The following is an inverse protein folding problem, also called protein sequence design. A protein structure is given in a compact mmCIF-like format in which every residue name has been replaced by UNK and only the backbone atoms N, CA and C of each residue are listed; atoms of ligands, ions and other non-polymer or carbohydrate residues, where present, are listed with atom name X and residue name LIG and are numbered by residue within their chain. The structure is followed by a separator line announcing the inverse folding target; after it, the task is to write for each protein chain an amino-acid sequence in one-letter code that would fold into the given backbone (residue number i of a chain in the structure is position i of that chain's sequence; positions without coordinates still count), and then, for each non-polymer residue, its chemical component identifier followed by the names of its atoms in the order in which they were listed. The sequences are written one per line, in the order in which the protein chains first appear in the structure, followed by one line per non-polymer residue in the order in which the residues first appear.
data_IF_994208075867
#
_entry.id   IF_994208075867
#
_cell.length_a   1.000
_cell.length_b   1.000
_cell.length_c   1.000
_cell.angle_alpha   90.00
_cell.angle_beta   90.00
_cell.angle_gamma   90.00
#
_symmetry.space_group_name_H-M   'P 1'
#
loop_
_entity.id
_entity.type
_entity.pdbx_description
1 polymer ?
#
# COMPACT_ATOMS: atom_id res chain seq x y z
N UNK A 1 -5.44 13.41 12.72
CA UNK A 1 -5.00 13.20 11.87
C UNK A 1 -6.31 12.70 10.80
N UNK A 2 -6.40 13.32 9.42
CA UNK A 2 -7.59 12.95 8.80
C UNK A 2 -7.28 11.27 8.10
N UNK A 3 -8.84 10.99 7.70
CA UNK A 3 -8.99 9.86 6.72
C UNK A 3 -7.76 9.11 6.34
N UNK A 4 -7.81 10.40 5.25
CA UNK A 4 -6.21 9.95 4.22
C UNK A 4 -4.34 9.59 5.10
N UNK A 5 -4.25 10.57 5.67
CA UNK A 5 -3.17 10.38 6.72
C UNK A 5 -2.95 9.24 7.62
N UNK A 6 -4.41 8.83 8.28
CA UNK A 6 -4.48 6.95 9.00
C UNK A 6 -4.32 6.07 7.82
N UNK A 7 -4.68 6.23 6.94
CA UNK A 7 -5.38 5.28 5.57
C UNK A 7 -3.69 4.82 5.42
N UNK A 8 -2.81 6.02 4.81
CA UNK A 8 -1.12 6.24 4.68
C UNK A 8 -0.23 5.42 5.71
N UNK A 9 -0.25 6.01 6.91
CA UNK A 9 0.25 5.13 7.99
C UNK A 9 -0.14 3.97 8.11
N UNK A 10 -1.19 3.21 7.91
CA UNK A 10 -1.56 1.92 8.09
C UNK A 10 -1.08 1.23 7.03
N UNK A 11 -1.01 1.44 5.96
CA UNK A 11 -0.59 0.83 4.42
C UNK A 11 1.37 0.77 4.85
N UNK A 12 1.65 2.08 5.11
CA UNK A 12 3.19 2.21 5.74
C UNK A 12 3.14 0.83 6.53
N UNK A 13 2.93 0.80 7.69
CA UNK A 13 3.10 -0.10 8.28
C UNK A 13 3.26 -1.31 8.51
N UNK A 14 2.25 -1.78 6.82
CA UNK A 14 1.52 -3.01 7.01
C UNK A 14 1.85 -3.42 5.02
N UNK A 15 3.18 -2.81 4.43
CA UNK A 15 3.37 -3.32 3.37
C UNK A 15 3.56 -4.42 3.04
N UNK A 16 4.25 -5.20 3.66
CA UNK A 16 4.56 -6.65 3.43
C UNK A 16 3.32 -7.66 3.75
N UNK A 17 2.27 -7.04 4.39
CA UNK A 17 0.78 -8.08 4.83
C UNK A 17 0.15 -7.85 3.36
N UNK A 18 -0.79 -8.71 3.61
CA UNK A 18 -1.93 -9.12 2.53
C UNK A 18 -3.23 -7.91 2.89
N UNK A 19 -3.05 -6.31 2.26
CA UNK A 19 -3.84 -5.84 2.26
C UNK A 19 -4.98 -5.55 1.53
N UNK A 20 -6.14 -5.73 1.76
CA UNK A 20 -7.57 -5.24 0.99
C UNK A 20 -7.95 -3.59 1.29
N UNK A 21 -8.87 -3.11 0.47
CA UNK A 21 -9.55 -2.20 0.89
C UNK A 21 -10.25 -2.02 2.23
N UNK A 22 -10.80 -3.25 2.13
CA UNK A 22 -12.13 -3.35 3.74
C UNK A 22 -10.87 -3.65 4.53
N UNK A 23 -9.86 -3.75 4.70
CA UNK A 23 -8.58 -3.81 5.79
C UNK A 23 -8.31 -2.83 6.06
N UNK A 24 -8.06 -2.05 5.01
CA UNK A 24 -7.43 -0.80 5.54
C UNK A 24 -8.53 0.18 5.69
N UNK A 25 -9.92 0.51 5.39
CA UNK A 25 -11.28 0.88 5.64
C UNK A 25 -11.49 0.63 6.94
N UNK A 26 -11.35 -0.70 7.39
CA UNK A 26 -11.54 -1.29 9.08
C UNK A 26 -10.68 -0.63 10.03
N UNK A 27 -9.72 -0.53 8.97
CA UNK A 27 -8.66 -0.29 10.19
C UNK A 27 -8.52 1.06 10.24
N UNK A 28 -9.16 2.14 9.46
CA UNK A 28 -9.21 3.47 9.39
C UNK A 28 -10.48 3.90 10.23
N UNK A 29 -11.60 2.83 10.24
CA UNK A 29 -12.76 3.49 10.95
C UNK A 29 -13.95 3.80 9.90
N UNK A 30 -13.55 3.81 8.74
CA UNK A 30 -14.34 4.44 7.68
C UNK A 30 -15.15 3.45 6.34
N UNK A 31 -16.13 3.46 6.19
CA UNK A 31 -16.52 2.39 4.69
C UNK A 31 -15.36 2.56 3.65
N UNK A 32 -15.58 1.46 2.93
CA UNK A 32 -14.65 1.79 2.03
C UNK A 32 -14.98 2.19 0.69
N UNK A 33 -16.19 2.98 0.76
CA UNK A 33 -16.48 4.42 -0.06
C UNK A 33 -15.74 5.74 -0.10
N UNK A 34 -15.91 5.62 1.52
CA UNK A 34 -15.66 6.74 2.11
C UNK A 34 -13.80 7.02 2.03
N UNK A 35 -13.67 5.70 1.82
CA UNK A 35 -12.22 5.86 2.03
C UNK A 35 -11.37 5.97 0.63
N UNK A 36 -12.12 5.42 -0.37
CA UNK A 36 -11.54 4.82 -1.50
C UNK A 36 -11.58 7.11 -1.95
N UNK A 37 -12.59 7.53 -1.66
CA UNK A 37 -12.81 8.69 -2.44
C UNK A 37 -11.64 9.81 -1.88
N UNK A 38 -11.63 9.69 0.16
CA UNK A 38 -11.24 10.77 0.66
C UNK A 38 -9.38 10.68 0.04
N UNK A 39 -8.85 9.55 -0.20
CA UNK A 39 -7.66 8.89 -0.51
C UNK A 39 -7.02 9.41 -2.00
N UNK A 40 -8.23 8.89 -2.78
CA UNK A 40 -7.93 10.14 -4.03
C UNK A 40 -7.83 11.28 -4.00
N UNK A 41 -7.91 12.17 -3.40
CA UNK A 41 -8.78 13.08 -3.47
C UNK A 41 -7.55 14.28 -3.25
N UNK A 42 -6.61 13.20 -2.09
CA UNK A 42 -5.38 13.68 -1.02
C UNK A 42 -4.65 13.11 -1.96
N UNK A 43 -4.45 11.86 -2.15
CA UNK A 43 -3.25 11.48 -2.55
C UNK A 43 -2.67 11.34 -4.01
N UNK A 44 -3.90 11.51 -5.02
CA UNK A 44 -4.50 11.27 -6.37
C UNK A 44 -4.38 10.36 -7.14
N UNK A 45 -4.08 9.17 -6.70
CA UNK A 45 -4.62 7.70 -6.92
C UNK A 45 -5.70 6.73 -5.64
N UNK A 46 -6.22 5.95 -6.35
CA UNK A 46 -6.79 5.01 -4.89
C UNK A 46 -5.92 4.38 -4.31
N UNK A 47 -6.10 3.73 -3.00
CA UNK A 47 -5.37 2.93 -1.88
C UNK A 47 -4.88 1.76 -2.63
N UNK A 48 -5.61 0.84 -3.64
CA UNK A 48 -5.20 -0.05 -4.33
C UNK A 48 -3.55 0.32 -4.92
N UNK A 49 -3.57 1.44 -5.67
CA UNK A 49 -2.98 1.62 -6.94
C UNK A 49 -1.34 2.24 -5.80
N UNK A 50 -2.26 2.47 -5.11
CA UNK A 50 -0.79 3.26 -4.31
C UNK A 50 0.15 2.20 -3.46
N UNK A 51 -0.79 1.35 -2.98
CA UNK A 51 0.22 -0.45 -2.12
C UNK A 51 0.96 -0.74 -3.50
N UNK A 52 0.55 -0.92 -4.65
CA UNK A 52 0.91 -1.09 -5.16
C UNK A 52 2.50 -0.71 -6.10
N UNK A 53 2.10 0.33 -6.14
CA UNK A 53 3.27 1.47 -6.38
C UNK A 53 4.27 1.31 -5.40
N UNK A 54 4.11 1.78 -4.48
CA UNK A 54 4.76 1.47 -3.28
C UNK A 54 5.65 -0.08 -2.88
N UNK A 55 5.08 -1.21 -3.44
CA UNK A 55 5.54 -2.86 -3.51
C UNK A 55 6.40 -2.89 -4.52
N UNK A 56 6.59 -2.22 -5.46
CA UNK A 56 6.91 -1.80 -6.97
C UNK A 56 7.84 -1.57 -6.53
N UNK A 57 7.87 -0.06 -6.05
CA UNK A 57 9.54 0.69 -5.15
C UNK A 57 10.31 -0.26 -4.46
N UNK A 58 9.73 -0.78 -3.40
CA UNK A 58 10.28 -1.49 -2.61
C UNK A 58 11.18 -2.81 -3.20
N UNK A 59 10.51 -3.41 -4.31
CA UNK A 59 11.27 -4.49 -5.09
C UNK A 59 12.45 -3.56 -5.92
N UNK A 60 12.11 -2.97 -6.24
CA UNK A 60 13.10 -2.17 -7.24
C UNK A 60 14.31 -1.57 -6.27
N UNK A 61 14.23 -1.03 -5.16
CA UNK A 61 15.60 -0.97 -4.30
C UNK A 61 15.98 -2.58 -3.71
N UNK A 62 15.28 -3.47 -3.35
CA UNK A 62 15.93 -4.54 -3.19
C UNK A 62 16.86 -4.76 -4.46
N UNK A 63 16.74 -4.67 -5.87
CA UNK A 63 17.47 -5.48 -6.61
C UNK A 63 18.18 -4.12 -6.83
N UNK A 64 18.55 -3.29 -6.50
CA UNK A 64 19.05 -1.99 -6.54
C UNK A 64 20.66 -3.03 -5.79
N UNK A 65 20.11 -3.07 -4.79
CA UNK A 65 20.77 -3.80 -3.55
C UNK A 65 21.49 -4.83 -3.56
N UNK A 66 21.06 -5.61 -4.94
CA UNK A 66 21.63 -6.76 -5.28
C UNK A 66 20.80 -8.24 -4.99
N UNK A 67 19.79 -8.17 -4.71
CA UNK A 67 19.24 -9.01 -4.62
C UNK A 67 19.24 -9.90 -5.87
N UNK A 68 19.57 -11.70 -5.87
CA UNK A 68 19.95 -12.20 -6.33
C UNK A 68 19.22 -13.44 -7.73
N UNK A 69 17.60 -12.92 -6.73
CA UNK A 69 16.31 -13.54 -7.53
C UNK A 69 15.27 -12.75 -7.38
N UNK A 70 15.12 -12.58 -8.91
CA UNK A 70 14.02 -11.42 -9.11
C UNK A 70 12.31 -11.80 -8.74
N UNK A 71 12.39 -13.41 -8.81
CA UNK A 71 11.04 -13.67 -8.89
C UNK A 71 10.63 -14.08 -7.16
N UNK A 72 11.36 -14.32 -6.89
CA UNK A 72 11.71 -14.96 -4.98
C UNK A 72 11.43 -13.46 -4.38
N UNK A 73 12.23 -12.02 -5.12
CA UNK A 73 12.09 -11.03 -4.41
C UNK A 73 10.80 -10.21 -4.92
N UNK A 74 9.59 -11.00 -6.24
CA UNK A 74 8.60 -10.50 -6.16
C UNK A 74 7.13 -10.99 -5.50
N UNK A 75 7.89 -12.27 -5.06
CA UNK A 75 7.13 -12.93 -4.13
C UNK A 75 6.87 -12.20 -3.13
N UNK A 76 8.14 -11.74 -2.41
CA UNK A 76 8.43 -11.20 -1.22
C UNK A 76 7.51 -10.03 -0.69
N UNK A 77 7.66 -8.89 -2.12
CA UNK A 77 6.85 -7.86 -2.39
C UNK A 77 5.33 -7.69 -2.68
N UNK A 78 5.28 -8.96 -2.22
CA UNK A 78 3.56 -9.25 -2.46
C UNK A 78 3.01 -9.04 -3.64
N UNK A 79 3.62 -9.12 -4.81
CA UNK A 79 3.67 -8.68 -6.34
C UNK A 79 2.70 -9.89 -7.24
#
# INVERSE_FOLDING_TARGET
MNVSARALWFIESHLSDSLSLETIAAAVGVPVFHLARAFSLAVGCGPAAYVRSRRLGEAARKLAAGAPDILALALESGY
#
